data_IF_260637307367
#
_entry.id   IF_260637307367
#
_cell.length_a   1.000
_cell.length_b   1.000
_cell.length_c   1.000
_cell.angle_alpha   90.00
_cell.angle_beta   90.00
_cell.angle_gamma   90.00
#
_symmetry.space_group_name_H-M   'P 1'
#
loop_
_entity.id
_entity.type
_entity.pdbx_description
1 polymer ?
#
# COMPACT_ATOMS: atom_id res chain seq x y z
N UNK A 1 -10.89 -19.91 -11.93
CA UNK A 1 -9.99 -19.63 -11.33
C UNK A 1 -10.21 -18.02 -10.85
N UNK A 2 -9.59 -17.58 -10.16
CA UNK A 2 -10.03 -16.42 -9.15
C UNK A 2 -10.06 -15.46 -9.53
N UNK A 3 -10.80 -14.35 -8.91
CA UNK A 3 -10.94 -13.16 -9.15
C UNK A 3 -9.55 -12.12 -8.80
N UNK A 4 -9.01 -11.55 -9.57
CA UNK A 4 -8.02 -11.02 -8.79
C UNK A 4 -8.44 -10.10 -7.45
N UNK A 5 -7.69 -10.19 -6.35
CA UNK A 5 -8.07 -9.22 -5.23
C UNK A 5 -6.77 -7.98 -5.01
N UNK A 6 -7.87 -6.77 -5.43
CA UNK A 6 -7.23 -5.64 -5.56
C UNK A 6 -6.43 -5.27 -3.83
N UNK A 7 -7.09 -6.00 -3.12
CA UNK A 7 -6.79 -5.25 -1.59
C UNK A 7 -5.57 -6.31 -0.94
N UNK A 8 -5.26 -7.39 -1.94
CA UNK A 8 -4.31 -8.53 -1.00
C UNK A 8 -3.31 -8.17 -1.78
N UNK A 9 -3.51 -7.87 -3.12
CA UNK A 9 -1.91 -7.69 -3.84
C UNK A 9 -1.14 -6.43 -3.76
N UNK A 10 -2.17 -5.25 -3.62
CA UNK A 10 -2.07 -4.16 -2.95
C UNK A 10 -1.04 -4.39 -1.68
N UNK A 11 -1.77 -5.20 -0.75
CA UNK A 11 -0.65 -5.44 0.28
C UNK A 11 0.42 -6.14 -0.06
N UNK A 12 0.20 -6.86 -0.63
CA UNK A 12 1.91 -7.83 -0.65
C UNK A 12 3.03 -6.84 -1.18
N UNK A 13 2.65 -6.02 -2.23
CA UNK A 13 3.54 -5.26 -2.89
C UNK A 13 4.07 -4.03 -1.47
N UNK A 14 3.56 -3.95 -0.84
CA UNK A 14 3.76 -2.60 0.14
C UNK A 14 4.43 -3.63 1.58
N UNK A 15 3.90 -4.73 1.78
CA UNK A 15 5.24 -5.98 2.44
C UNK A 15 6.46 -5.83 2.03
N UNK A 16 6.32 -6.65 0.71
CA UNK A 16 7.72 -6.22 -0.14
C UNK A 16 8.67 -5.22 0.00
N UNK A 17 8.27 -4.40 -0.60
CA UNK A 17 8.76 -2.49 -0.53
C UNK A 17 9.29 -2.82 0.90
N UNK A 18 8.23 -2.45 1.49
CA UNK A 18 8.67 -2.05 3.49
C UNK A 18 9.71 -3.28 3.37
N UNK A 19 9.80 -4.39 3.38
CA UNK A 19 10.90 -4.98 4.01
C UNK A 19 12.28 -5.21 3.00
N UNK A 20 12.13 -4.51 1.68
CA UNK A 20 13.23 -4.41 1.14
C UNK A 20 14.23 -3.35 1.94
N UNK A 21 13.30 -2.38 2.01
CA UNK A 21 14.37 -1.18 2.69
C UNK A 21 14.33 -1.23 4.14
N UNK A 22 14.07 -2.23 4.62
CA UNK A 22 14.34 -2.79 6.10
C UNK A 22 13.85 -2.27 7.08
N UNK A 23 12.21 -1.35 6.72
CA UNK A 23 11.62 -0.52 7.48
C UNK A 23 10.55 -1.56 8.16
N UNK A 24 10.64 -1.38 9.67
CA UNK A 24 9.42 -1.79 10.25
C UNK A 24 8.30 -1.24 10.15
N UNK A 25 7.33 -1.88 10.19
CA UNK A 25 6.08 -1.16 9.87
C UNK A 25 5.70 0.80 10.64
N UNK A 26 5.90 0.46 12.14
CA UNK A 26 5.84 1.41 12.70
C UNK A 26 6.96 2.68 12.52
N UNK A 27 7.94 2.79 11.91
CA UNK A 27 8.93 3.40 11.06
C UNK A 27 8.28 4.34 10.23
N UNK A 28 7.83 2.90 9.00
CA UNK A 28 7.31 3.42 7.74
C UNK A 28 5.92 4.46 8.08
N UNK A 29 4.98 3.97 9.03
CA UNK A 29 4.27 4.48 8.59
C UNK A 29 4.21 5.78 9.40
N UNK A 30 4.77 6.18 10.39
CA UNK A 30 5.60 7.52 11.08
C UNK A 30 6.10 8.32 9.73
N UNK A 31 7.04 7.86 8.79
CA UNK A 31 7.59 8.94 7.69
C UNK A 31 6.48 8.95 6.76
N UNK A 32 5.37 8.14 6.54
CA UNK A 32 4.50 8.44 5.70
C UNK A 32 3.06 9.24 6.19
N UNK A 33 3.31 9.28 7.54
CA UNK A 33 2.27 10.43 8.20
C UNK A 33 0.85 9.40 8.08
N UNK A 34 1.54 8.22 8.42
CA UNK A 34 -0.22 7.38 8.59
C UNK A 34 -0.04 6.51 9.83
N UNK A 35 -1.21 6.38 10.34
CA UNK A 35 -1.53 5.41 11.18
C UNK A 35 -0.98 4.13 11.31
N UNK A 36 0.20 3.85 12.03
CA UNK A 36 0.47 2.03 11.68
C UNK A 36 -0.48 0.87 11.73
N UNK A 37 -1.77 1.10 12.49
CA UNK A 37 -2.62 -0.13 12.41
C UNK A 37 -2.99 -0.10 11.04
N UNK A 38 -3.57 1.45 10.49
CA UNK A 38 -3.72 1.56 9.19
C UNK A 38 -3.11 0.76 7.96
N UNK A 39 -1.78 1.03 8.48
CA UNK A 39 -0.73 0.29 7.20
C UNK A 39 -0.41 -1.17 7.31
N UNK A 40 -1.04 -1.67 8.90
CA UNK A 40 -1.08 -3.36 8.81
C UNK A 40 -2.02 -3.61 8.56
N UNK A 41 -3.23 -3.06 8.23
CA UNK A 41 -4.31 -3.73 7.94
C UNK A 41 -4.24 -3.33 6.23
N UNK A 42 -3.63 -2.49 5.54
CA UNK A 42 -3.73 -2.34 4.01
C UNK A 42 -2.40 -3.34 3.86
N UNK A 43 -1.48 -4.06 4.74
CA UNK A 43 -0.69 -4.84 4.10
C UNK A 43 -1.13 -6.13 4.00
N UNK A 44 -2.29 -6.19 5.13
CA UNK A 44 -2.79 -7.53 5.12
C UNK A 44 -3.93 -7.93 3.80
N UNK A 45 -4.41 -6.73 3.36
CA UNK A 45 -5.50 -6.43 2.27
C UNK A 45 -6.70 -6.35 2.86
N UNK A 46 -6.62 -5.81 3.92
CA UNK A 46 -8.18 -5.64 4.70
C UNK A 46 -8.30 -4.03 4.26
N UNK A 47 -7.76 -3.46 4.13
CA UNK A 47 -8.76 -2.05 3.91
C UNK A 47 -7.80 -1.33 2.14
N UNK A 48 -8.74 -0.40 2.07
CA UNK A 48 -7.65 0.14 0.98
C UNK A 48 -7.35 1.55 1.42
N UNK A 49 -6.29 1.88 0.73
CA UNK A 49 -5.54 3.62 1.69
C UNK A 49 -6.12 4.18 0.61
N UNK A 50 -6.07 5.43 1.28
CA UNK A 50 -6.47 6.83 0.56
C UNK A 50 -5.85 6.73 -0.04
N UNK A 51 -6.13 8.06 -1.57
CA UNK A 51 -5.22 8.71 -2.59
C UNK A 51 -3.74 9.58 -1.71
N UNK A 52 -4.05 10.49 -0.86
CA UNK A 52 -3.10 11.18 -0.37
C UNK A 52 -2.27 9.99 0.90
N UNK A 53 -2.61 9.14 1.48
CA UNK A 53 -1.64 7.68 2.32
C UNK A 53 -1.10 7.47 1.19
N UNK A 54 -1.43 6.77 0.11
CA UNK A 54 -0.72 6.19 -1.00
C UNK A 54 0.25 7.16 -1.02
N UNK A 55 0.43 8.21 -1.71
CA UNK A 55 1.58 8.94 -2.35
C UNK A 55 2.21 9.32 -1.01
N UNK A 56 1.56 9.28 0.25
CA UNK A 56 2.73 9.37 0.88
C UNK A 56 3.85 8.28 1.55
N UNK A 57 3.59 6.76 1.62
CA UNK A 57 4.13 5.84 1.13
C UNK A 57 5.05 5.90 0.00
N UNK A 58 4.32 6.51 -1.09
CA UNK A 58 4.80 6.53 -2.29
C UNK A 58 6.15 7.21 -2.04
N UNK A 59 6.30 8.31 -1.51
CA UNK A 59 7.48 9.14 -1.46
C UNK A 59 8.51 8.53 -0.02
N UNK A 60 7.67 7.85 0.97
CA UNK A 60 8.65 7.49 2.10
C UNK A 60 9.28 6.33 1.49
N UNK A 61 8.74 5.88 0.26
CA UNK A 61 9.36 4.82 -0.29
C UNK A 61 10.32 4.72 -1.58
N UNK A 62 10.45 6.18 -1.78
CA UNK A 62 11.12 6.50 -3.27
C UNK A 62 10.65 5.46 -4.25
N UNK A 63 9.24 5.54 -4.39
CA UNK A 63 8.67 4.94 -5.45
C UNK A 63 7.49 5.73 -5.91
N UNK A 64 6.94 5.32 -7.52
CA UNK A 64 5.53 6.08 -7.47
C UNK A 64 4.72 5.34 -7.24
N UNK A 65 3.75 6.25 -6.63
CA UNK A 65 2.13 5.46 -6.60
C UNK A 65 2.12 4.03 -7.38
N UNK A 66 2.15 4.29 -8.70
CA UNK A 66 1.61 2.93 -9.69
C UNK A 66 2.26 1.68 -9.26
N UNK A 67 3.70 1.75 -8.78
CA UNK A 67 4.32 0.64 -8.35
C UNK A 67 3.16 -0.39 -7.20
N UNK A 68 2.41 0.15 -6.80
CA UNK A 68 2.08 0.12 -5.88
C UNK A 68 0.60 -1.20 -6.87
N UNK A 69 0.18 -0.52 -7.98
CA UNK A 69 -0.83 -0.96 -9.00
C UNK A 69 0.15 -2.12 -9.92
N UNK A 70 1.61 -2.60 -9.72
CA UNK A 70 2.14 -3.36 -10.51
C UNK A 70 2.32 -2.57 -12.13
N UNK A 71 2.68 -1.27 -11.51
CA UNK A 71 2.74 0.00 -12.91
C UNK A 71 2.28 0.25 -13.52
N UNK A 72 0.24 0.08 -13.17
CA UNK A 72 -0.83 0.96 -13.26
C UNK A 72 -1.37 1.63 -12.73
N UNK A 73 -2.26 2.25 -13.76
CA UNK A 73 -2.89 3.43 -12.78
C UNK A 73 -3.85 2.72 -11.72
N UNK A 74 -4.17 3.91 -10.63
CA UNK A 74 -4.92 3.10 -9.67
C UNK A 74 -6.47 2.72 -10.34
N UNK A 75 -6.60 1.03 -9.76
CA UNK A 75 -7.85 0.67 -10.23
C UNK A 75 -9.03 1.27 -9.11
N UNK A 76 -10.15 1.48 -10.46
CA UNK A 76 -11.25 1.66 -9.34
C UNK A 76 -11.42 0.73 -8.34
N UNK A 77 -11.45 -0.30 -8.24
CA UNK A 77 -12.11 -1.07 -7.55
C UNK A 77 -10.82 -1.06 -6.32
N UNK A 78 -9.84 -0.84 -6.32
CA UNK A 78 -8.90 -0.25 -5.35
C UNK A 78 -9.80 1.31 -4.96
N UNK A 79 -10.16 2.15 -4.99
CA UNK A 79 -11.00 3.24 -4.94
C UNK A 79 -12.27 2.98 -3.99
N UNK A 80 -12.40 2.14 -4.24
CA UNK A 80 -14.05 1.41 -4.16
C UNK A 80 -13.63 0.97 -2.88
N UNK A 81 -12.49 0.57 -2.46
CA UNK A 81 -12.63 -0.30 -1.42
C UNK A 81 -12.80 -1.60 -1.15
N UNK A 82 -13.03 -2.00 -2.40
CA UNK A 82 -13.18 -3.41 -2.50
C UNK A 82 -12.52 -4.59 -2.34
#
# INVERSE_FOLDING_TARGET
>A
MSESNVLADVGEILVSLRSRLGFDIEYAADIAHLDAERLAEAEAGEIALGESELRGLAEAYGVAVTVFFGGRTTPLSYLAGA
#
